data_IF_454429504144
#
_entry.id   IF_454429504144
#
_cell.length_a   1.000
_cell.length_b   1.000
_cell.length_c   1.000
_cell.angle_alpha   90.00
_cell.angle_beta   90.00
_cell.angle_gamma   90.00
#
_symmetry.space_group_name_H-M   'P 1'
#
loop_
_entity.id
_entity.type
_entity.pdbx_description
1 polymer ?
#
# COMPACT_ATOMS: atom_id res chain seq x y z
N UNK A 1 -1.57 13.74 -1.20
CA UNK A 1 -0.27 13.97 -1.57
C UNK A 1 0.65 12.31 -0.74
N UNK A 2 1.72 11.59 -1.93
CA UNK A 2 1.88 10.24 -1.24
C UNK A 2 3.28 10.24 -0.16
N UNK A 3 3.17 11.42 0.82
CA UNK A 3 3.81 11.55 1.69
C UNK A 3 5.42 11.48 1.47
N UNK A 4 5.80 11.80 0.17
CA UNK A 4 7.68 11.96 -0.73
C UNK A 4 7.45 10.50 -1.48
N UNK A 5 6.42 9.30 -1.37
CA UNK A 5 7.48 7.98 -1.47
C UNK A 5 6.86 8.32 -3.33
N UNK A 6 7.32 7.46 -4.24
CA UNK A 6 7.79 7.68 -5.61
C UNK A 6 6.57 7.18 -6.12
N UNK A 7 6.23 7.42 -7.45
CA UNK A 7 4.97 7.80 -7.87
C UNK A 7 5.34 7.34 -9.16
N UNK A 8 4.09 6.51 -10.03
CA UNK A 8 3.94 6.64 -11.27
C UNK A 8 3.52 8.15 -12.02
N UNK A 9 3.76 8.67 -12.64
CA UNK A 9 3.55 10.12 -13.08
C UNK A 9 2.44 9.98 -13.85
N UNK A 10 1.24 11.00 -13.22
CA UNK A 10 -0.07 11.00 -13.76
C UNK A 10 -0.63 10.17 -12.97
N UNK A 11 -0.60 9.10 -12.01
CA UNK A 11 -1.35 8.70 -10.86
C UNK A 11 -0.86 8.62 -9.82
N UNK A 12 -1.98 8.26 -9.00
CA UNK A 12 -2.43 7.76 -7.38
C UNK A 12 -1.54 6.47 -7.12
N UNK A 13 -1.24 5.75 -7.80
CA UNK A 13 -0.06 4.70 -7.54
C UNK A 13 0.94 4.84 -7.44
N UNK A 14 1.29 4.75 -6.03
CA UNK A 14 2.94 4.13 -5.61
C UNK A 14 3.70 3.23 -6.55
N UNK A 15 5.01 3.42 -6.44
CA UNK A 15 5.95 2.35 -6.83
C UNK A 15 6.29 0.88 -5.48
N UNK A 16 5.83 0.99 -4.22
CA UNK A 16 6.10 0.40 -3.64
C UNK A 16 4.42 -0.61 -4.04
N UNK A 17 3.51 -0.35 -4.39
CA UNK A 17 2.31 -0.90 -4.55
C UNK A 17 2.30 -1.91 -6.01
N UNK A 18 2.88 -1.53 -6.94
CA UNK A 18 3.12 -2.43 -7.78
C UNK A 18 3.80 -3.74 -7.47
N UNK A 19 5.14 -3.14 -6.55
CA UNK A 19 6.04 -4.06 -5.96
C UNK A 19 5.35 -5.04 -5.06
N UNK A 20 4.65 -4.44 -4.66
CA UNK A 20 3.76 -5.72 -3.75
C UNK A 20 2.70 -6.51 -4.28
N UNK A 21 2.26 -6.23 -5.48
CA UNK A 21 1.46 -6.89 -5.86
C UNK A 21 2.20 -7.90 -6.93
N UNK A 22 3.18 -7.32 -7.15
CA UNK A 22 4.22 -8.25 -7.98
C UNK A 22 5.18 -9.50 -7.06
N UNK A 23 5.73 -9.04 -6.33
CA UNK A 23 6.44 -9.59 -5.39
C UNK A 23 5.52 -10.91 -4.23
N UNK A 24 4.25 -9.88 -3.85
CA UNK A 24 3.59 -10.49 -2.83
C UNK A 24 2.63 -11.36 -3.10
N UNK A 25 1.99 -10.17 -4.22
CA UNK A 25 0.63 -11.59 -4.55
C UNK A 25 0.80 -12.46 -5.70
N UNK A 26 2.40 -12.21 -6.20
CA UNK A 26 2.48 -13.16 -7.63
C UNK A 26 1.87 -12.51 -8.48
N UNK A 27 1.52 -11.18 -8.97
CA UNK A 27 0.49 -11.24 -9.92
C UNK A 27 1.81 -10.50 -11.25
N UNK A 28 1.25 -11.13 -12.37
CA UNK A 28 2.21 -10.72 -13.42
C UNK A 28 1.94 -9.34 -14.05
N UNK A 29 2.86 -8.50 -14.49
CA UNK A 29 2.85 -6.90 -15.11
C UNK A 29 1.42 -6.80 -15.89
N UNK A 30 1.09 -7.94 -16.52
CA UNK A 30 -0.05 -8.10 -17.29
C UNK A 30 -1.32 -8.50 -16.48
N UNK A 31 -1.25 -9.15 -15.35
CA UNK A 31 -2.72 -9.00 -14.54
C UNK A 31 -2.46 -7.55 -13.68
N UNK A 32 -1.53 -6.54 -13.24
CA UNK A 32 -1.65 -5.58 -12.46
C UNK A 32 -2.00 -4.60 -13.82
N UNK A 33 -1.87 -4.61 -14.85
CA UNK A 33 -2.62 -3.65 -15.69
C UNK A 33 -3.90 -4.26 -16.37
N UNK A 34 -4.62 -5.23 -15.90
CA UNK A 34 -5.59 -5.73 -16.37
C UNK A 34 -6.52 -5.06 -15.24
N UNK A 35 -6.19 -5.06 -13.78
CA UNK A 35 -6.43 -4.75 -12.98
C UNK A 35 -6.89 -3.30 -12.47
N UNK A 36 -6.09 -2.65 -12.77
CA UNK A 36 -5.59 -1.47 -12.66
C UNK A 36 -5.28 -0.66 -14.36
N UNK A 37 -6.30 -0.81 -15.11
CA UNK A 37 -6.31 -0.13 -16.33
C UNK A 37 -5.95 1.51 -16.56
N UNK A 38 -5.91 2.01 -15.35
CA UNK A 38 -5.41 3.13 -15.66
C UNK A 38 -3.70 3.88 -15.91
N UNK A 39 -3.48 2.85 -15.48
CA UNK A 39 -1.27 2.19 -16.08
C UNK A 39 -1.24 1.34 -16.94
N UNK A 40 -0.50 1.84 -17.76
CA UNK A 40 -0.24 0.86 -18.65
C UNK A 40 1.33 -0.23 -18.60
N UNK A 41 1.59 -1.01 -19.26
CA UNK A 41 2.58 -2.18 -18.82
C UNK A 41 4.18 -1.36 -19.31
N UNK A 42 4.42 -0.03 -19.91
CA UNK A 42 5.97 0.38 -19.43
C UNK A 42 6.16 1.00 -18.11
N UNK A 43 4.62 1.40 -17.69
CA UNK A 43 4.42 2.01 -16.04
C UNK A 43 5.11 1.25 -15.10
N UNK A 44 4.35 -0.03 -15.54
CA UNK A 44 4.68 -1.58 -14.49
C UNK A 44 6.41 -1.74 -14.32
N UNK A 45 6.57 -1.78 -15.44
CA UNK A 45 8.70 -1.91 -15.97
C UNK A 45 8.96 -1.11 -15.53
N UNK A 46 8.45 0.40 -15.44
CA UNK A 46 9.56 1.17 -15.11
C UNK A 46 9.04 1.57 -13.86
N UNK A 47 8.52 1.29 -12.78
CA UNK A 47 8.43 1.01 -11.42
C UNK A 47 9.12 -0.31 -10.79
N UNK A 48 9.07 -1.13 -11.60
CA UNK A 48 10.10 -2.33 -10.94
C UNK A 48 11.56 -1.97 -11.36
N UNK A 49 11.74 -1.43 -12.30
CA UNK A 49 13.31 -0.84 -12.87
C UNK A 49 13.73 0.01 -11.51
N UNK A 50 12.88 0.98 -11.28
CA UNK A 50 12.96 1.54 -10.42
C UNK A 50 13.30 1.25 -9.10
N UNK A 51 12.45 0.22 -8.22
CA UNK A 51 12.42 -0.87 -7.35
C UNK A 51 13.61 -1.18 -7.11
N UNK A 52 14.06 -1.77 -8.40
CA UNK A 52 15.25 -2.78 -8.21
C UNK A 52 16.62 -1.74 -8.19
N UNK A 53 16.34 -0.38 -8.88
CA UNK A 53 17.97 0.34 -8.18
C UNK A 53 17.54 1.20 -6.92
N UNK A 54 16.48 0.78 -6.01
CA UNK A 54 16.30 1.48 -4.97
C UNK A 54 15.37 0.55 -3.95
N UNK A 55 15.86 -0.90 -3.96
CA UNK A 55 15.04 -2.03 -3.20
C UNK A 55 15.12 -1.30 -2.18
N UNK A 56 16.63 -1.12 -1.24
CA UNK A 56 16.64 -0.76 0.24
C UNK A 56 15.89 0.06 0.88
N UNK A 57 15.50 1.15 0.02
CA UNK A 57 15.20 2.17 0.74
C UNK A 57 13.02 2.02 0.47
N UNK A 58 12.85 1.41 -0.74
CA UNK A 58 11.75 1.07 -0.65
C UNK A 58 11.30 0.26 0.21
N UNK A 59 11.72 -1.22 0.34
CA UNK A 59 11.68 -1.80 0.96
C UNK A 59 11.20 -1.36 3.03
N UNK A 60 12.03 -0.65 3.48
CA UNK A 60 12.12 0.05 4.53
C UNK A 60 10.80 0.51 4.82
N UNK A 61 10.75 1.44 3.39
CA UNK A 61 9.59 2.10 3.30
C UNK A 61 8.25 1.63 3.53
N UNK A 62 7.80 0.16 3.03
CA UNK A 62 6.78 -0.61 2.93
C UNK A 62 6.83 -1.20 4.53
N UNK A 63 7.79 -1.77 5.64
CA UNK A 63 8.18 -1.55 6.28
C UNK A 63 7.47 -0.83 7.70
N UNK A 64 8.23 0.43 7.34
CA UNK A 64 7.92 1.47 8.43
C UNK A 64 6.27 1.60 8.02
N UNK A 65 5.85 1.87 6.79
CA UNK A 65 3.96 1.43 6.67
C UNK A 65 3.07 0.82 7.31
N UNK A 66 3.69 -0.57 7.08
CA UNK A 66 3.00 -1.59 8.06
C UNK A 66 3.11 -1.64 9.54
N UNK A 67 4.08 -0.86 10.34
CA UNK A 67 4.67 -0.94 11.58
C UNK A 67 3.95 0.03 12.08
N UNK A 68 3.44 1.20 11.50
CA UNK A 68 2.74 2.43 11.60
C UNK A 68 1.24 1.82 11.49
N UNK A 69 0.93 1.37 10.55
CA UNK A 69 -0.72 1.26 10.40
C UNK A 69 -0.93 0.21 11.65
N UNK A 70 -0.39 -0.83 11.73
CA UNK A 70 -0.65 -1.96 12.99
C UNK A 70 -0.84 -1.28 14.31
N UNK A 71 0.25 -0.29 14.57
CA UNK A 71 0.21 0.68 15.71
C UNK A 71 -0.76 1.65 15.96
N UNK A 72 -1.22 1.97 14.91
CA UNK A 72 -2.54 2.96 14.50
C UNK A 72 -3.75 2.09 14.83
N UNK A 73 -3.71 0.53 14.66
CA UNK A 73 -5.05 -0.25 14.66
C UNK A 73 -5.19 -0.69 16.05
N UNK A 74 -3.80 -0.87 16.89
CA UNK A 74 -3.39 -1.77 18.18
C UNK A 74 -4.30 -0.22 19.19
N UNK A 75 -4.07 1.31 18.51
CA UNK A 75 -4.42 2.73 19.30
C UNK A 75 -5.41 2.72 19.12
N UNK A 76 -6.56 2.64 18.10
CA UNK A 76 -7.68 2.97 17.94
C UNK A 76 -8.92 1.61 18.15
N UNK A 77 -9.46 1.29 19.43
CA UNK A 77 -10.41 0.52 19.25
C UNK A 77 -11.21 0.37 18.25
N UNK A 78 -11.70 -0.33 17.56
CA UNK A 78 -12.98 0.10 16.63
C UNK A 78 -14.21 0.40 17.28
N UNK A 79 -14.23 1.37 15.76
CA UNK A 79 -15.49 2.44 16.70
C UNK A 79 -16.55 1.31 17.19
N UNK A 80 -17.01 0.23 16.24
CA UNK A 80 -17.61 -0.89 16.79
C UNK A 80 -17.44 -1.30 18.13
N UNK A 81 -16.49 -2.01 19.04
CA UNK A 81 -16.01 -1.65 20.16
C UNK A 81 -16.41 -0.92 21.20
N UNK A 82 -15.86 0.32 20.69
CA UNK A 82 -16.23 1.21 21.27
C UNK A 82 -17.75 1.82 21.56
N UNK A 83 -18.65 1.30 21.03
CA UNK A 83 -20.31 1.47 20.59
C UNK A 83 -20.87 0.50 21.34
N UNK A 84 -20.36 -0.76 21.33
CA UNK A 84 -20.44 -1.65 21.98
C UNK A 84 -20.73 -1.77 23.12
N UNK A 85 -19.64 -1.24 24.19
CA UNK A 85 -19.12 -0.88 25.17
C UNK A 85 -19.72 0.42 26.01
N UNK A 86 -20.51 0.93 25.19
CA UNK A 86 -21.25 1.90 25.32
C UNK A 86 -22.53 1.28 25.99
N UNK A 87 -23.25 0.56 25.16
CA UNK A 87 -24.34 -0.18 25.39
C UNK A 87 -24.83 -0.96 26.27
N UNK A 88 -23.73 -1.61 26.95
CA UNK A 88 -23.69 -2.53 28.24
C UNK A 88 -23.52 -1.56 29.58
N UNK A 89 -23.31 -0.46 29.44
CA UNK A 89 -23.06 0.69 30.58
C UNK A 89 -24.54 1.23 31.08
N UNK A 90 -25.43 1.14 30.23
CA UNK A 90 -26.56 1.60 30.25
C UNK A 90 -27.92 0.73 31.31
N UNK A 91 -27.57 0.09 31.91
CA UNK A 91 -28.25 -0.91 32.44
C UNK A 91 -28.08 -0.56 34.15
#
# INVERSE_FOLDING_TARGET
MCGGKPRIAGHRIKVQDIVIWHERMGMSPDEIVYHYPSINLADVYAALAYYYDHMQEIRQQIEEGEAFAREMEAKTPCLVQQKLRNRHDKI
#
